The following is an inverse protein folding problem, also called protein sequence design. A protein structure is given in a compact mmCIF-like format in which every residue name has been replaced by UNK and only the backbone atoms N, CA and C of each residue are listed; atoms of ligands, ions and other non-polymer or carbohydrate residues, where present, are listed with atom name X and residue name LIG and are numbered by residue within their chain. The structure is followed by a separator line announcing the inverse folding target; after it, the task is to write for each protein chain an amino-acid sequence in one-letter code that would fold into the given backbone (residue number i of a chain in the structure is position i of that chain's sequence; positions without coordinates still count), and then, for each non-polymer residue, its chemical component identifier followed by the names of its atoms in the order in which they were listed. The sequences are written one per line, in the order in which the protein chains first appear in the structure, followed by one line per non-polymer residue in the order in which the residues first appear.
data_IF_196445223059
#
_entry.id   IF_196445223059
#
_cell.length_a   1.000
_cell.length_b   1.000
_cell.length_c   1.000
_cell.angle_alpha   90.00
_cell.angle_beta   90.00
_cell.angle_gamma   90.00
#
_symmetry.space_group_name_H-M   'P 1'
#
loop_
_entity.id
_entity.type
_entity.pdbx_description
1 polymer ?
#
# COMPACT_ATOMS: atom_id res chain seq x y z
N UNK A 1 -12.90 25.19 -1.69
CA UNK A 1 -12.45 25.61 -0.27
C UNK A 1 -11.03 26.61 -0.74
N UNK A 2 -10.68 26.44 -1.98
CA UNK A 2 -9.09 27.35 -2.34
C UNK A 2 -9.12 28.38 -3.00
N UNK A 3 -10.59 28.74 -3.02
CA UNK A 3 -10.82 29.74 -4.27
C UNK A 3 -10.70 31.30 -3.45
N UNK A 4 -10.65 31.39 -1.98
CA UNK A 4 -11.16 32.70 -1.27
C UNK A 4 -9.67 33.00 -0.77
N UNK A 5 -8.57 32.11 -1.06
CA UNK A 5 -7.54 31.97 0.27
C UNK A 5 -6.19 32.59 -1.25
N UNK A 6 -6.33 32.93 -2.44
CA UNK A 6 -5.60 32.93 -3.18
C UNK A 6 -5.34 34.83 -3.64
N UNK A 7 -4.18 35.58 -3.20
CA UNK A 7 -3.97 36.95 -3.12
C UNK A 7 -4.06 37.04 -4.72
N UNK A 8 -3.83 36.57 -5.79
CA UNK A 8 -3.66 37.01 -7.06
C UNK A 8 -4.43 36.47 -7.79
N UNK A 9 -4.41 37.61 -8.55
CA UNK A 9 -6.18 37.90 -9.60
C UNK A 9 -6.01 36.75 -10.36
N UNK A 10 -4.90 36.56 -11.21
CA UNK A 10 -4.73 35.87 -12.05
C UNK A 10 -5.17 34.08 -11.93
N UNK A 11 -4.80 33.86 -10.83
CA UNK A 11 -4.44 32.44 -10.51
C UNK A 11 -6.58 32.18 -9.66
N UNK A 12 -7.10 33.13 -9.32
CA UNK A 12 -8.52 33.63 -8.71
C UNK A 12 -9.04 33.08 -9.61
N UNK A 13 -8.76 34.05 -11.09
CA UNK A 13 -9.81 33.80 -13.02
C UNK A 13 -9.55 32.24 -13.08
N UNK A 14 -8.40 32.19 -13.56
CA UNK A 14 -8.06 30.38 -13.75
C UNK A 14 -9.09 29.81 -13.10
N UNK A 15 -9.00 29.43 -11.45
CA UNK A 15 -10.02 28.71 -10.45
C UNK A 15 -10.81 28.70 -10.67
N UNK A 16 -11.91 29.91 -11.29
CA UNK A 16 -12.65 30.40 -11.37
C UNK A 16 -13.86 29.63 -12.52
N UNK A 17 -12.36 29.94 -13.89
CA UNK A 17 -13.13 29.07 -14.90
C UNK A 17 -12.76 27.37 -15.41
N UNK A 18 -12.21 27.05 -14.37
CA UNK A 18 -12.07 25.52 -14.10
C UNK A 18 -13.31 24.95 -13.20
N UNK A 19 -13.77 26.07 -12.29
CA UNK A 19 -14.96 25.23 -11.18
C UNK A 19 -16.19 25.73 -12.39
N UNK A 20 -16.28 26.65 -13.36
CA UNK A 20 -17.27 26.66 -14.12
C UNK A 20 -17.67 25.49 -15.26
N UNK A 21 -16.76 25.00 -15.85
CA UNK A 21 -15.93 23.72 -16.92
C UNK A 21 -16.95 22.52 -15.60
N UNK A 22 -16.16 22.48 -14.33
CA UNK A 22 -16.41 21.19 -13.80
C UNK A 22 -17.63 21.17 -13.50
N UNK A 23 -18.12 22.37 -12.61
CA UNK A 23 -19.82 22.50 -12.71
C UNK A 23 -20.45 21.84 -14.20
N UNK A 24 -20.36 22.60 -14.68
CA UNK A 24 -20.98 21.69 -16.34
C UNK A 24 -20.94 20.14 -16.67
N UNK A 25 -19.77 20.12 -16.32
CA UNK A 25 -19.36 18.34 -16.14
C UNK A 25 -20.44 17.87 -15.14
N UNK A 26 -20.02 18.11 -14.04
CA UNK A 26 -20.94 16.96 -13.06
C UNK A 26 -22.56 17.51 -13.17
N UNK A 27 -23.02 18.23 -13.59
CA UNK A 27 -24.27 18.72 -14.39
C UNK A 27 -24.61 17.80 -15.38
N UNK A 28 -23.83 17.57 -16.10
CA UNK A 28 -24.37 16.50 -17.36
C UNK A 28 -23.93 15.42 -17.13
N UNK A 29 -22.99 14.75 -16.21
CA UNK A 29 -22.98 13.31 -16.01
C UNK A 29 -24.11 13.03 -14.60
N UNK A 30 -25.05 14.27 -13.93
CA UNK A 30 -26.15 13.75 -13.76
C UNK A 30 -27.16 13.47 -14.15
N UNK A 31 -27.46 14.33 -15.37
CA UNK A 31 -28.47 14.78 -16.40
C UNK A 31 -28.54 12.92 -17.30
N UNK A 32 -27.63 12.59 -17.44
CA UNK A 32 -27.38 11.50 -17.56
C UNK A 32 -27.38 10.42 -17.56
N UNK A 33 -27.48 10.37 -16.20
CA UNK A 33 -27.47 9.07 -14.91
C UNK A 33 -25.74 8.35 -15.30
N UNK A 34 -24.80 8.84 -15.55
CA UNK A 34 -23.80 8.43 -15.24
C UNK A 34 -23.41 8.52 -14.41
N UNK A 35 -22.07 7.59 -13.72
CA UNK A 35 -21.29 7.39 -12.76
C UNK A 35 -19.89 7.97 -12.96
N UNK A 36 -19.13 9.05 -11.95
CA UNK A 36 -17.97 9.01 -12.14
C UNK A 36 -17.34 8.21 -10.97
N UNK A 37 -16.54 7.19 -12.21
CA UNK A 37 -15.82 5.89 -11.41
C UNK A 37 -14.86 6.30 -10.21
N UNK A 38 -14.56 7.60 -10.26
CA UNK A 38 -13.78 8.67 -8.92
C UNK A 38 -14.72 8.68 -7.69
N UNK A 39 -16.26 8.61 -8.19
CA UNK A 39 -17.36 8.81 -7.12
C UNK A 39 -17.73 7.75 -6.52
N UNK A 40 -17.31 6.58 -7.18
CA UNK A 40 -17.69 5.17 -6.52
C UNK A 40 -17.48 5.01 -5.48
N UNK A 41 -16.55 5.03 -4.85
CA UNK A 41 -16.61 4.69 -3.60
C UNK A 41 -17.19 5.98 -2.57
N UNK A 42 -17.07 6.91 -2.97
CA UNK A 42 -18.04 7.70 -2.15
C UNK A 42 -19.75 7.15 -2.20
N UNK A 43 -20.33 7.27 -3.29
CA UNK A 43 -21.16 6.21 -3.33
C UNK A 43 -21.52 5.16 -2.34
N UNK A 44 -20.33 4.62 -2.57
CA UNK A 44 -20.97 3.26 -2.00
C UNK A 44 -20.38 3.84 -0.22
N UNK A 45 -19.39 4.58 0.17
CA UNK A 45 -19.65 5.08 1.68
C UNK A 45 -21.28 5.24 2.28
N UNK A 46 -21.73 5.92 1.02
CA UNK A 46 -23.26 6.65 1.34
C UNK A 46 -24.25 5.57 1.44
N UNK A 47 -23.88 4.61 0.93
CA UNK A 47 -25.00 3.82 0.60
C UNK A 47 -24.85 2.17 1.68
N UNK A 48 -23.56 2.28 2.41
CA UNK A 48 -23.07 0.94 2.57
C UNK A 48 -24.11 0.30 3.74
N UNK A 49 -24.23 1.01 4.73
CA UNK A 49 -25.38 0.88 5.59
C UNK A 49 -26.52 0.68 5.16
N UNK A 50 -27.56 1.70 4.44
CA UNK A 50 -28.56 1.15 3.91
C UNK A 50 -28.94 0.11 3.26
N UNK A 51 -27.90 -0.97 2.68
CA UNK A 51 -28.09 -2.02 1.95
C UNK A 51 -28.44 -3.14 2.76
N UNK A 52 -27.98 -3.31 4.02
CA UNK A 52 -27.97 -4.46 4.98
C UNK A 52 -27.11 -5.39 4.57
N UNK A 53 -26.10 -5.71 3.40
CA UNK A 53 -25.79 -6.26 2.95
C UNK A 53 -24.41 -7.02 3.81
N UNK A 54 -23.70 -5.98 4.52
CA UNK A 54 -22.62 -6.19 5.46
C UNK A 54 -23.13 -6.55 7.24
N UNK A 55 -24.24 -6.11 7.17
CA UNK A 55 -24.30 -6.82 8.85
C UNK A 55 -24.20 -8.14 8.94
N UNK A 56 -23.46 -7.95 10.40
CA UNK A 56 -23.19 -9.18 10.84
C UNK A 56 -22.14 -9.86 10.44
N UNK A 57 -21.28 -8.86 9.33
CA UNK A 57 -20.29 -10.02 8.44
C UNK A 57 -19.62 -9.88 9.13
N UNK A 58 -18.22 -10.79 8.79
CA UNK A 58 -16.99 -10.78 9.40
C UNK A 58 -16.00 -10.84 7.97
N UNK A 59 -15.51 -9.69 7.98
CA UNK A 59 -14.23 -8.89 6.89
C UNK A 59 -13.02 -9.09 6.91
N UNK A 60 -12.51 -9.65 6.12
CA UNK A 60 -10.50 -9.37 6.21
C UNK A 60 -10.30 -8.55 4.73
N UNK A 61 -9.31 -7.51 5.21
CA UNK A 61 -8.13 -6.14 4.38
C UNK A 61 -7.40 -7.04 4.35
N UNK A 62 -6.70 -7.45 3.26
CA UNK A 62 -5.26 -7.69 3.22
C UNK A 62 -4.15 -7.13 2.11
N UNK A 63 -2.95 -7.54 2.67
CA UNK A 63 -2.29 -6.76 1.51
C UNK A 63 -2.60 -5.38 0.77
N UNK A 64 -3.15 -4.23 1.37
CA UNK A 64 -2.83 -2.88 1.23
C UNK A 64 -1.75 -2.33 2.29
N UNK A 65 -0.89 -1.67 1.77
CA UNK A 65 0.09 -0.69 2.30
C UNK A 65 -0.48 0.97 2.90
N UNK A 66 -1.81 0.87 2.39
CA UNK A 66 -2.20 2.07 2.53
C UNK A 66 -3.63 2.69 1.53
N UNK A 67 -4.70 3.98 2.21
CA UNK A 67 -5.85 3.80 1.89
C UNK A 67 -5.92 5.07 1.50
N UNK A 68 -6.98 5.16 -0.12
CA UNK A 68 -7.41 6.53 -0.01
C UNK A 68 -8.29 7.10 0.87
N UNK A 69 -8.94 8.24 0.92
CA UNK A 69 -9.56 8.86 1.61
C UNK A 69 -10.86 8.46 1.52
N UNK A 70 -11.34 8.47 0.09
CA UNK A 70 -12.70 7.67 -0.06
C UNK A 70 -12.76 6.08 0.64
N UNK A 71 -11.45 5.31 0.33
CA UNK A 71 -11.31 3.95 1.06
C UNK A 71 -11.73 4.11 2.57
N UNK A 72 -10.78 5.13 3.52
CA UNK A 72 -10.95 4.83 4.52
C UNK A 72 -12.57 5.28 5.04
N UNK A 73 -13.53 6.03 4.18
CA UNK A 73 -14.59 6.22 4.53
C UNK A 73 -15.28 5.32 4.67
N UNK A 74 -15.16 4.51 3.20
CA UNK A 74 -16.12 2.84 3.10
C UNK A 74 -16.10 1.80 3.95
N UNK A 75 -14.52 2.19 5.18
CA UNK A 75 -14.19 1.04 5.67
C UNK A 75 -15.00 1.85 7.29
N UNK A 76 -14.91 3.06 7.56
CA UNK A 76 -15.48 3.70 8.83
C UNK A 76 -17.12 3.38 8.86
N UNK A 77 -17.76 3.58 7.14
CA UNK A 77 -19.12 2.95 7.22
C UNK A 77 -19.56 1.85 7.40
N UNK A 78 -18.34 0.25 7.19
CA UNK A 78 -18.43 -0.60 7.35
C UNK A 78 -18.33 -1.38 8.72
N UNK A 79 -17.35 -0.61 9.46
CA UNK A 79 -17.18 -0.88 11.14
C UNK A 79 -18.20 -0.38 11.89
N UNK A 80 -19.39 0.39 11.45
CA UNK A 80 -20.39 0.80 12.07
C UNK A 80 -21.38 -0.70 11.99
N UNK A 81 -21.39 -1.38 11.19
CA UNK A 81 -22.76 -2.64 10.70
C UNK A 81 -21.54 -3.77 11.11
N UNK A 82 -20.76 -3.94 10.37
CA UNK A 82 -19.77 -5.05 10.44
C UNK A 82 -19.49 -6.23 11.54
N UNK A 83 -20.03 -7.25 11.75
CA UNK A 83 -19.57 -7.69 13.26
C UNK A 83 -18.38 -7.63 13.64
N UNK A 84 -17.18 -7.74 12.64
CA UNK A 84 -15.72 -8.00 13.34
C UNK A 84 -15.14 -7.25 11.64
N UNK A 85 -14.10 -6.59 11.70
CA UNK A 85 -13.20 -6.61 10.66
C UNK A 85 -11.79 -6.55 11.28
N UNK A 86 -11.22 -7.56 10.02
CA UNK A 86 -10.06 -7.88 10.33
C UNK A 86 -8.72 -7.01 9.01
N UNK A 87 -7.85 -6.18 9.51
CA UNK A 87 -7.09 -5.38 8.70
C UNK A 87 -5.51 -5.69 8.51
N UNK A 88 -4.67 -6.45 7.29
CA UNK A 88 -3.64 -6.73 7.83
C UNK A 88 -2.69 -5.11 7.44
N UNK A 89 -1.56 -5.08 8.08
CA UNK A 89 -1.01 -4.07 7.67
C UNK A 89 0.44 -4.64 7.77
N UNK A 90 1.51 -4.43 7.05
CA UNK A 90 2.91 -4.90 6.89
C UNK A 90 3.90 -3.35 7.50
N UNK A 91 4.31 -3.48 8.72
CA UNK A 91 5.09 -2.39 9.43
C UNK A 91 6.19 -3.39 10.65
N UNK A 92 7.22 -2.64 10.90
CA UNK A 92 8.33 -3.34 11.71
C UNK A 92 7.77 -2.68 13.25
N UNK A 93 6.85 -1.46 13.38
CA UNK A 93 6.41 -0.90 14.45
C UNK A 93 5.09 -0.31 14.18
N UNK A 94 4.78 -0.19 15.16
CA UNK A 94 3.44 0.46 15.13
C UNK A 94 2.79 2.04 15.68
N UNK A 95 4.14 2.70 15.69
CA UNK A 95 4.04 4.41 15.63
C UNK A 95 5.35 4.90 15.10
N UNK A 96 4.74 5.89 14.21
CA UNK A 96 5.44 6.57 13.92
C UNK A 96 6.53 7.41 14.64
N UNK A 97 7.92 6.81 14.80
CA UNK A 97 8.94 7.18 15.51
C UNK A 97 10.09 8.07 15.09
N UNK A 98 10.26 7.97 13.35
CA UNK A 98 11.17 8.33 12.44
C UNK A 98 10.48 9.51 11.21
N UNK A 99 11.56 10.14 11.12
CA UNK A 99 10.72 11.14 9.78
C UNK A 99 11.09 9.98 8.81
N UNK A 100 10.08 10.70 7.68
CA UNK A 100 9.30 10.05 6.54
C UNK A 100 10.64 9.29 5.87
N UNK A 101 12.01 9.92 5.65
CA UNK A 101 12.64 9.81 5.02
C UNK A 101 13.64 8.80 6.04
N UNK A 102 13.75 8.58 6.85
CA UNK A 102 14.34 7.78 7.75
C UNK A 102 13.55 6.27 8.20
N UNK A 103 12.38 6.05 7.50
CA UNK A 103 11.22 5.23 7.93
C UNK A 103 10.84 4.48 6.81
N UNK A 104 11.12 3.61 6.43
CA UNK A 104 10.85 2.63 5.10
C UNK A 104 9.01 2.16 5.27
N UNK A 105 8.87 1.93 6.63
CA UNK A 105 7.48 2.12 6.92
C UNK A 105 6.67 3.03 7.19
N UNK A 106 7.00 4.15 7.37
CA UNK A 106 6.37 5.59 7.88
C UNK A 106 5.10 5.54 7.15
N UNK A 107 4.50 5.50 5.83
CA UNK A 107 3.40 5.33 5.40
C UNK A 107 2.45 4.10 5.99
N UNK A 108 2.53 3.29 6.03
CA UNK A 108 2.53 2.03 6.59
C UNK A 108 2.03 1.93 8.32
N UNK A 109 2.77 2.82 8.99
CA UNK A 109 2.39 3.23 10.44
C UNK A 109 1.43 4.53 10.22
N UNK A 110 1.26 5.03 9.35
CA UNK A 110 -0.04 6.61 9.49
C UNK A 110 -0.97 5.86 8.55
N UNK A 111 -0.89 4.34 7.97
CA UNK A 111 -2.32 3.90 7.44
C UNK A 111 -3.26 3.17 8.81
N UNK A 112 -1.76 2.47 10.00
CA UNK A 112 -2.30 2.08 11.13
C UNK A 112 -2.77 3.14 12.39
N UNK A 113 -2.37 3.82 12.47
CA UNK A 113 -2.79 5.33 13.36
C UNK A 113 -3.92 5.76 12.42
N UNK A 114 -4.07 6.63 11.04
CA UNK A 114 -5.34 6.20 10.80
C UNK A 114 -6.43 5.56 10.95
N UNK A 115 -6.40 4.37 10.95
CA UNK A 115 -7.67 2.88 11.23
C UNK A 115 -7.65 2.89 12.70
N UNK A 116 -6.80 3.32 13.58
CA UNK A 116 -7.17 3.38 14.58
C UNK A 116 -8.26 4.35 15.51
N UNK A 117 -7.65 5.59 14.73
CA UNK A 117 -8.78 7.01 14.86
C UNK A 117 -10.00 6.66 14.62
N UNK A 118 -10.13 6.05 13.17
CA UNK A 118 -11.75 5.98 12.14
C UNK A 118 -12.33 5.14 12.98
N UNK A 119 -11.62 3.74 12.95
CA UNK A 119 -12.54 2.61 14.41
C UNK A 119 -12.25 2.40 15.33
N UNK A 120 -12.06 3.69 16.33
CA UNK A 120 -11.78 3.65 17.63
C UNK A 120 -11.10 2.48 18.32
N UNK A 121 -10.15 2.07 17.69
CA UNK A 121 -9.52 0.70 17.99
C UNK A 121 -8.43 1.11 19.34
N UNK A 122 -8.76 0.22 20.20
CA UNK A 122 -7.76 -0.07 21.40
C UNK A 122 -6.58 -0.22 21.17
N UNK A 123 -5.47 0.67 21.77
CA UNK A 123 -4.37 -0.46 21.51
C UNK A 123 -3.61 -1.87 21.76
N UNK A 124 -4.57 -2.44 22.52
CA UNK A 124 -4.37 -3.25 23.25
C UNK A 124 -5.12 -4.56 22.47
N UNK A 125 -6.43 -3.92 21.41
CA UNK A 125 -6.37 -4.78 20.35
C UNK A 125 -5.61 -5.26 19.03
N UNK A 126 -4.55 -4.74 18.90
CA UNK A 126 -3.94 -4.91 17.72
C UNK A 126 -3.29 -6.52 18.30
N UNK A 127 -3.45 -7.02 17.08
CA UNK A 127 -2.76 -8.08 17.04
C UNK A 127 -1.47 -8.58 16.17
N UNK A 128 0.15 -8.64 16.50
CA UNK A 128 1.09 -8.30 16.10
C UNK A 128 1.49 -9.82 15.45
N UNK A 129 1.26 -10.23 14.39
CA UNK A 129 2.10 -11.52 13.94
C UNK A 129 3.87 -11.38 13.90
N UNK A 130 4.73 -12.10 14.44
CA UNK A 130 5.66 -11.98 14.69
C UNK A 130 6.37 -13.43 13.48
N UNK A 131 5.52 -14.08 13.60
CA UNK A 131 6.64 -15.37 13.23
C UNK A 131 6.35 -15.14 11.39
N UNK A 132 7.75 -15.31 11.56
CA UNK A 132 8.33 -15.22 9.58
C UNK A 132 8.25 -16.74 9.10
N UNK A 133 7.13 -16.92 7.79
CA UNK A 133 7.24 -18.06 7.60
C UNK A 133 7.33 -18.05 6.18
N UNK A 134 7.62 -17.01 5.72
CA UNK A 134 7.97 -16.52 4.24
C UNK A 134 9.31 -17.10 4.15
N UNK A 135 10.40 -17.35 4.67
CA UNK A 135 11.53 -17.15 4.52
C UNK A 135 11.87 -18.52 5.12
N UNK A 136 12.33 -20.08 4.15
CA UNK A 136 13.24 -20.91 4.32
C UNK A 136 14.37 -21.26 4.78
N UNK A 137 15.42 -20.02 4.47
CA UNK A 137 16.61 -19.91 4.86
C UNK A 137 16.88 -18.45 5.88
N UNK A 138 17.79 -18.88 7.12
CA UNK A 138 17.93 -17.76 7.81
C UNK A 138 18.78 -16.34 6.96
N UNK A 139 19.53 -16.44 5.93
CA UNK A 139 20.36 -15.75 5.25
C UNK A 139 19.18 -14.48 4.92
N UNK A 140 17.91 -15.32 4.34
CA UNK A 140 17.01 -14.24 3.96
C UNK A 140 16.30 -14.11 4.56
N UNK A 141 16.36 -14.64 5.91
CA UNK A 141 15.06 -13.66 6.99
C UNK A 141 16.55 -12.94 7.41
N UNK A 142 17.34 -13.10 8.11
CA UNK A 142 18.49 -11.75 8.45
C UNK A 142 18.44 -11.00 7.47
N UNK A 143 18.47 -10.74 6.13
CA UNK A 143 18.80 -9.74 5.06
C UNK A 143 16.94 -8.71 5.49
N UNK A 144 16.00 -9.69 5.39
CA UNK A 144 14.81 -8.74 5.31
C UNK A 144 14.73 -7.97 6.33
N UNK A 145 14.96 -8.64 8.18
CA UNK A 145 14.80 -8.07 8.89
C UNK A 145 15.87 -6.84 9.39
N UNK A 146 16.96 -7.12 8.91
CA UNK A 146 17.79 -6.04 8.78
C UNK A 146 18.69 -5.19 8.00
N UNK A 147 18.06 -5.18 6.74
CA UNK A 147 18.54 -4.50 5.52
C UNK A 147 18.72 -3.22 5.93
N UNK A 148 17.72 -2.44 6.57
CA UNK A 148 17.79 -0.90 7.10
C UNK A 148 17.79 -0.68 8.54
N UNK A 149 18.54 -2.02 8.97
CA UNK A 149 19.58 -1.62 10.42
C UNK A 149 20.29 -0.87 10.75
N UNK A 150 19.98 0.35 11.91
CA UNK A 150 21.29 1.01 12.12
C UNK A 150 21.36 1.40 13.43
N UNK A 151 22.26 0.58 14.37
CA UNK A 151 23.64 0.20 12.88
C UNK A 151 22.90 -1.34 12.90
N UNK A 152 23.87 -1.77 11.23
CA UNK A 152 23.80 -2.55 10.92
C UNK A 152 24.03 -3.44 11.23
N UNK A 153 23.75 -5.01 11.21
CA UNK A 153 23.78 -6.28 11.88
C UNK A 153 24.50 -7.18 10.55
N UNK A 154 25.55 -8.00 11.51
CA UNK A 154 26.51 -8.35 10.44
C UNK A 154 25.39 -9.75 10.43
N UNK A 155 25.67 -10.64 9.32
CA UNK A 155 24.95 -11.73 9.17
C UNK A 155 26.42 -12.77 9.30
N UNK A 156 26.44 -13.89 10.72
CA UNK A 156 27.79 -14.48 10.59
C UNK A 156 27.43 -16.21 10.20
N UNK A 157 26.41 -16.88 9.70
CA UNK A 157 26.12 -17.87 9.25
C UNK A 157 26.73 -17.89 7.44
N UNK A 158 26.35 -18.85 6.41
CA UNK A 158 27.04 -19.49 5.00
C UNK A 158 25.90 -18.64 4.51
N UNK A 159 26.63 -17.87 3.79
CA UNK A 159 25.75 -17.50 2.49
C UNK A 159 25.81 -18.18 1.16
N UNK A 160 25.02 -18.57 0.91
CA UNK A 160 24.37 -19.87 0.12
C UNK A 160 23.11 -19.33 -0.85
N UNK A 161 22.36 -18.66 -0.91
CA UNK A 161 21.19 -18.56 -1.82
C UNK A 161 21.30 -17.18 -2.13
N UNK A 162 21.95 -15.95 -1.43
CA UNK A 162 21.99 -14.30 -1.53
C UNK A 162 23.11 -14.29 -2.61
N UNK A 163 23.15 -13.65 -3.57
CA UNK A 163 24.21 -13.18 -4.77
C UNK A 163 24.37 -11.66 -4.82
N UNK A 164 25.24 -11.41 -4.93
CA UNK A 164 25.48 -10.04 -5.38
C UNK A 164 26.22 -10.36 -7.01
N UNK A 165 26.23 -9.39 -7.92
CA UNK A 165 26.63 -9.23 -8.92
C UNK A 165 26.77 -8.09 -9.05
N UNK A 166 28.05 -7.37 -9.79
CA UNK A 166 28.34 -5.83 -10.28
C UNK A 166 28.38 -6.62 -11.60
N UNK A 167 27.60 -5.95 -12.98
CA UNK A 167 27.92 -5.71 -13.67
C UNK A 167 28.34 -4.27 -14.36
N UNK A 168 29.49 -4.41 -15.54
CA UNK A 168 29.92 -3.23 -16.47
C UNK A 168 28.65 -2.55 -17.11
N UNK A 169 27.81 -2.81 -17.57
CA UNK A 169 27.09 -1.98 -18.12
C UNK A 169 25.59 -2.93 -17.94
N UNK A 170 24.22 -2.04 -18.29
CA UNK A 170 22.75 -2.55 -18.51
C UNK A 170 22.89 -3.91 -19.31
N UNK A 171 23.66 -3.99 -20.27
CA UNK A 171 23.33 -5.23 -21.27
C UNK A 171 23.32 -6.41 -20.46
N UNK A 172 24.95 -5.95 -19.57
CA UNK A 172 25.79 -7.02 -19.59
C UNK A 172 24.68 -7.52 -18.08
N UNK A 173 24.18 -6.77 -16.92
CA UNK A 173 23.32 -6.75 -16.40
C UNK A 173 22.07 -8.13 -16.62
N UNK A 174 21.25 -7.54 -17.71
CA UNK A 174 20.67 -8.46 -18.21
C UNK A 174 20.89 -9.68 -18.85
N UNK A 175 21.92 -9.82 -19.44
CA UNK A 175 22.25 -11.22 -19.95
C UNK A 175 22.66 -11.90 -18.96
N UNK A 176 23.61 -11.32 -17.70
CA UNK A 176 23.98 -12.34 -16.50
C UNK A 176 22.19 -12.37 -15.75
N UNK A 177 21.64 -11.51 -15.62
CA UNK A 177 20.02 -12.20 -15.17
C UNK A 177 19.69 -13.64 -16.15
N UNK A 178 19.38 -13.06 -17.14
CA UNK A 178 18.71 -13.87 -18.20
C UNK A 178 19.70 -15.28 -18.25
N UNK A 179 21.33 -15.34 -18.31
CA UNK A 179 21.93 -16.36 -18.56
C UNK A 179 21.38 -17.62 -16.77
N UNK A 180 21.33 -16.87 -15.59
CA UNK A 180 20.70 -17.08 -14.55
C UNK A 180 19.63 -17.53 -14.46
N UNK A 181 18.30 -17.30 -15.14
CA UNK A 181 17.00 -18.03 -15.24
C UNK A 181 17.07 -19.06 -15.70
N UNK A 182 17.44 -18.91 -17.03
CA UNK A 182 18.62 -20.36 -18.14
C UNK A 182 18.62 -21.46 -17.01
N UNK A 183 19.56 -21.40 -16.68
CA UNK A 183 20.58 -22.28 -15.57
C UNK A 183 19.44 -22.61 -14.71
N UNK A 184 18.95 -21.71 -14.04
CA UNK A 184 18.18 -22.34 -12.56
C UNK A 184 16.56 -23.27 -13.35
N UNK A 185 16.28 -22.90 -14.35
CA UNK A 185 15.17 -24.07 -15.37
C UNK A 185 15.92 -24.87 -15.42
N UNK A 186 16.62 -25.06 -16.38
CA UNK A 186 17.31 -26.10 -17.15
C UNK A 186 18.07 -27.08 -16.06
N UNK A 187 19.03 -26.18 -15.31
CA UNK A 187 19.52 -27.15 -13.91
C UNK A 187 18.98 -27.95 -12.62
N UNK A 188 18.41 -26.88 -12.53
CA UNK A 188 17.75 -26.46 -11.01
C UNK A 188 16.56 -27.03 -11.05
N UNK A 189 15.77 -27.55 -11.90
CA UNK A 189 13.86 -28.14 -12.51
C UNK A 189 13.39 -26.47 -11.60
N UNK A 190 13.94 -25.56 -11.78
CA UNK A 190 12.51 -24.38 -11.92
C UNK A 190 11.78 -23.82 -12.64
N UNK A 191 10.84 -23.72 -12.45
CA UNK A 191 9.64 -23.36 -13.32
C UNK A 191 10.00 -21.15 -14.16
N UNK A 192 9.76 -21.30 -15.02
CA UNK A 192 9.26 -19.34 -15.13
C UNK A 192 8.77 -18.85 -14.52
N UNK A 193 7.77 -19.59 -14.04
CA UNK A 193 6.63 -19.02 -13.01
C UNK A 193 7.27 -18.75 -11.91
N UNK A 194 8.56 -19.69 -11.09
CA UNK A 194 8.62 -19.72 -9.98
C UNK A 194 9.68 -18.67 -9.69
N UNK A 195 10.22 -17.66 -10.56
CA UNK A 195 11.27 -16.77 -11.01
C UNK A 195 10.53 -15.07 -10.89
N UNK A 196 10.47 -14.22 -10.35
CA UNK A 196 10.46 -13.10 -10.27
C UNK A 196 11.54 -11.88 -10.95
N UNK A 197 11.44 -11.36 -11.64
CA UNK A 197 12.69 -10.35 -12.05
C UNK A 197 11.81 -8.93 -11.57
N UNK A 198 12.77 -7.95 -10.54
CA UNK A 198 11.91 -6.97 -9.86
C UNK A 198 12.85 -5.88 -10.71
N UNK A 199 12.71 -4.48 -11.37
CA UNK A 199 13.45 -3.62 -11.85
C UNK A 199 13.35 -2.42 -11.40
N UNK A 200 13.92 -1.43 -10.94
CA UNK A 200 13.60 0.11 -10.97
C UNK A 200 12.93 0.57 -12.01
N UNK A 201 12.03 1.16 -12.96
CA UNK A 201 11.85 2.28 -13.74
C UNK A 201 12.66 3.24 -13.53
#
# INVERSE_FOLDING_TARGET
KQKDETSDPYLKAKMNDMLIVYKELEDKITEDNYIDENDLLTILAENVAKSHLFDESVMYIDEFAGFTKQEYSVISELNKIAKEIYITVCTDELRVTKSPEADIFYDNKQTVQTLCNICDIDKDSQIRLQDIHRYKNDELKHLAQNLYAVPYKVYHGDVNHIKLYLAENQYSEVEHVAANIVKLVRDKGYRYSDIAVICRN
#
